data_IF_442501441408
#
_entry.id   IF_442501441408
#
_cell.length_a   1.000
_cell.length_b   1.000
_cell.length_c   1.000
_cell.angle_alpha   90.00
_cell.angle_beta   90.00
_cell.angle_gamma   90.00
#
_symmetry.space_group_name_H-M   'P 1'
#
loop_
_entity.id
_entity.type
_entity.pdbx_description
1 polymer ?
#
# COMPACT_ATOMS: atom_id res chain seq x y z
N UNK A 1 0.15 -22.60 4.70
CA UNK A 1 1.31 -22.10 4.06
C UNK A 1 0.59 -20.85 3.38
N UNK A 2 0.75 -19.25 3.77
CA UNK A 2 0.07 -18.63 3.26
C UNK A 2 0.04 -18.27 1.32
N UNK A 3 -0.67 -17.90 0.67
CA UNK A 3 -0.73 -17.74 -0.71
C UNK A 3 -0.84 -16.04 -0.52
N UNK A 4 0.36 -15.40 -1.64
CA UNK A 4 0.53 -14.24 -1.34
C UNK A 4 0.36 -13.68 -2.96
N UNK A 5 -1.09 -13.40 -3.15
CA UNK A 5 -1.48 -11.94 -4.18
C UNK A 5 -0.94 -10.68 -3.83
N UNK A 6 -0.40 -9.71 -5.00
CA UNK A 6 -0.31 -8.38 -4.84
C UNK A 6 -1.53 -7.60 -5.27
N UNK A 7 -2.29 -6.94 -4.96
CA UNK A 7 -3.45 -6.31 -4.94
C UNK A 7 -3.10 -4.42 -6.06
N UNK A 8 -1.72 -4.33 -6.03
CA UNK A 8 -1.29 -3.15 -6.56
C UNK A 8 -0.49 -3.36 -7.10
N UNK A 9 -0.42 -2.09 -8.24
CA UNK A 9 1.12 -1.99 -9.44
C UNK A 9 1.85 -0.59 -8.91
N UNK A 10 3.35 -1.23 -8.77
CA UNK A 10 3.96 0.20 -8.56
C UNK A 10 3.46 1.16 -9.65
N UNK A 11 3.37 2.36 -9.46
CA UNK A 11 3.34 3.70 -9.81
C UNK A 11 4.67 3.83 -10.12
N UNK A 12 5.56 3.03 -10.79
CA UNK A 12 7.48 3.29 -10.73
C UNK A 12 7.63 4.39 -12.37
N UNK A 13 7.87 5.32 -12.57
CA UNK A 13 8.36 5.91 -13.50
C UNK A 13 8.65 5.28 -15.11
N UNK A 14 9.91 4.19 -15.14
CA UNK A 14 10.26 3.59 -15.18
C UNK A 14 9.30 2.31 -16.09
N UNK A 15 8.10 2.24 -15.51
CA UNK A 15 7.44 1.45 -16.43
C UNK A 15 6.41 1.41 -17.43
N UNK A 16 6.66 0.85 -18.56
CA UNK A 16 6.56 1.19 -19.62
C UNK A 16 5.16 2.27 -20.16
N UNK A 17 3.84 2.14 -19.39
CA UNK A 17 2.58 2.49 -19.83
C UNK A 17 2.86 4.53 -19.79
N UNK A 18 3.77 4.12 -17.97
CA UNK A 18 4.00 5.53 -17.26
C UNK A 18 4.79 6.42 -17.96
N UNK A 19 5.88 5.73 -18.29
CA UNK A 19 7.36 6.45 -18.94
C UNK A 19 6.39 7.10 -20.69
N UNK A 20 5.55 6.15 -20.96
CA UNK A 20 5.18 6.92 -22.57
C UNK A 20 4.32 8.48 -21.87
N UNK A 21 3.47 7.98 -20.94
CA UNK A 21 3.02 9.10 -20.47
C UNK A 21 3.62 10.42 -20.19
N UNK A 22 4.77 9.90 -19.65
CA UNK A 22 5.95 11.49 -19.20
C UNK A 22 6.18 11.74 -20.19
N UNK A 23 6.94 11.03 -20.55
CA UNK A 23 7.52 11.26 -21.76
C UNK A 23 6.63 12.36 -23.09
N UNK A 24 5.64 11.53 -23.37
CA UNK A 24 4.33 12.02 -24.43
C UNK A 24 4.06 13.95 -23.65
N UNK A 25 3.79 13.89 -22.32
CA UNK A 25 3.69 15.12 -21.89
C UNK A 25 5.28 15.94 -21.92
N UNK A 26 6.18 15.57 -22.02
CA UNK A 26 7.52 16.46 -22.25
C UNK A 26 8.24 16.74 -20.95
N UNK A 27 7.86 15.38 -20.11
CA UNK A 27 8.71 15.02 -18.83
C UNK A 27 9.79 14.36 -19.41
N UNK A 28 10.48 13.86 -18.45
CA UNK A 28 11.68 13.03 -18.41
C UNK A 28 11.57 11.64 -17.39
N UNK A 29 12.85 10.82 -17.81
CA UNK A 29 12.54 9.51 -16.66
C UNK A 29 14.04 9.60 -16.51
N UNK A 30 15.05 9.18 -15.62
CA UNK A 30 15.59 8.69 -15.03
C UNK A 30 15.73 7.24 -14.69
N UNK A 31 16.44 6.60 -15.77
CA UNK A 31 16.15 5.27 -15.47
C UNK A 31 16.87 4.67 -13.82
N UNK A 32 16.41 3.73 -13.29
CA UNK A 32 17.39 2.75 -11.89
C UNK A 32 18.42 2.49 -12.47
N UNK A 33 19.24 3.09 -11.90
CA UNK A 33 20.78 2.57 -11.78
C UNK A 33 21.45 1.22 -11.14
N UNK A 34 20.60 0.67 -11.04
CA UNK A 34 20.59 -0.68 -10.19
C UNK A 34 19.08 -1.68 -9.60
N UNK A 35 19.68 -2.84 -9.77
CA UNK A 35 18.81 -3.45 -8.33
C UNK A 35 18.53 -2.75 -7.17
N UNK A 36 17.15 -2.57 -7.12
CA UNK A 36 16.44 -1.93 -5.73
C UNK A 36 17.15 -0.55 -5.54
N UNK A 37 17.34 0.38 -6.67
CA UNK A 37 17.65 1.52 -7.15
C UNK A 37 15.95 2.33 -7.09
N UNK A 38 15.61 3.33 -7.39
CA UNK A 38 13.93 3.47 -7.77
C UNK A 38 14.68 4.41 -9.23
N UNK A 39 13.98 4.35 -10.30
CA UNK A 39 13.90 5.25 -11.34
C UNK A 39 12.53 6.78 -10.77
N UNK A 40 13.49 7.72 -11.67
CA UNK A 40 12.87 8.82 -11.01
C UNK A 40 12.48 9.95 -12.17
N UNK A 41 10.80 10.56 -11.81
CA UNK A 41 10.29 11.38 -12.86
C UNK A 41 11.48 12.36 -12.69
N UNK A 42 11.67 13.34 -13.72
CA UNK A 42 12.43 14.62 -13.33
C UNK A 42 11.45 15.38 -13.70
N UNK A 43 11.60 16.68 -12.88
CA UNK A 43 11.19 17.95 -12.60
C UNK A 43 11.91 18.90 -12.78
N UNK A 44 11.60 20.28 -12.93
CA UNK A 44 12.70 21.68 -12.77
C UNK A 44 13.08 21.84 -11.63
N UNK A 45 12.36 21.09 -10.45
CA UNK A 45 12.53 21.72 -8.63
C UNK A 45 12.58 20.57 -8.33
N UNK A 46 12.52 19.39 -8.59
CA UNK A 46 12.43 18.06 -7.80
C UNK A 46 12.47 16.72 -8.35
N UNK A 47 13.06 15.32 -8.15
CA UNK A 47 12.82 14.62 -8.45
C UNK A 47 11.48 13.31 -7.58
N UNK A 48 10.71 12.99 -8.33
CA UNK A 48 9.85 12.11 -7.84
C UNK A 48 10.26 10.24 -8.58
N UNK A 49 9.69 9.74 -7.14
CA UNK A 49 10.38 8.67 -7.35
C UNK A 49 9.01 7.45 -7.44
N UNK A 50 8.34 8.19 -8.16
CA UNK A 50 6.67 7.31 -8.40
C UNK A 50 6.37 8.72 -9.67
N UNK A 51 5.23 8.25 -10.18
CA UNK A 51 4.10 8.74 -11.54
C UNK A 51 3.15 9.07 -11.43
N UNK A 52 3.22 8.35 -10.43
CA UNK A 52 1.20 9.20 -9.71
C UNK A 52 1.21 9.67 -8.60
N UNK A 53 1.06 10.65 -7.83
CA UNK A 53 0.42 11.02 -6.60
C UNK A 53 -0.55 12.22 -6.87
N UNK A 54 -1.42 12.61 -5.35
CA UNK A 54 -2.07 13.50 -5.24
C UNK A 54 -1.09 14.64 -4.75
N UNK A 55 -1.28 15.98 -5.50
CA UNK A 55 -0.81 16.89 -4.76
C UNK A 55 0.50 17.30 -6.15
N UNK A 56 1.55 17.81 -6.10
CA UNK A 56 2.77 17.74 -7.18
C UNK A 56 2.09 18.49 -8.30
N UNK A 57 1.34 19.81 -7.81
CA UNK A 57 0.99 20.57 -9.33
C UNK A 57 1.70 20.78 -10.05
N UNK A 58 3.14 20.88 -9.70
CA UNK A 58 4.22 21.41 -10.74
C UNK A 58 4.56 20.34 -11.98
N UNK A 59 4.28 19.67 -11.09
CA UNK A 59 4.60 18.02 -11.79
C UNK A 59 3.94 17.40 -13.29
N UNK A 60 2.30 17.55 -12.68
CA UNK A 60 1.34 17.32 -13.96
C UNK A 60 1.79 18.20 -15.21
N UNK A 61 2.08 18.69 -15.36
CA UNK A 61 2.40 19.12 -16.89
C UNK A 61 3.54 18.32 -17.83
N UNK A 62 4.01 17.62 -16.64
CA UNK A 62 5.44 16.92 -17.03
C UNK A 62 4.98 14.82 -16.96
N UNK A 63 3.48 15.27 -16.96
CA UNK A 63 3.09 13.48 -17.13
C UNK A 63 2.61 12.65 -15.65
N UNK A 64 2.80 13.55 -14.92
CA UNK A 64 2.26 13.35 -13.23
C UNK A 64 0.73 12.97 -13.61
N UNK A 65 0.08 11.69 -13.07
CA UNK A 65 -1.08 11.65 -12.85
C UNK A 65 -1.45 11.46 -11.60
N UNK A 66 -2.98 12.19 -11.05
CA UNK A 66 -3.94 11.98 -9.96
C UNK A 66 -4.63 10.30 -9.99
N UNK A 67 -5.07 10.48 -11.32
CA UNK A 67 -5.69 9.16 -11.54
C UNK A 67 -5.20 7.83 -11.02
N UNK A 68 -6.19 7.78 -10.22
CA UNK A 68 -5.57 5.96 -9.22
C UNK A 68 -5.91 4.63 -10.35
N UNK A 69 -5.31 3.36 -10.61
CA UNK A 69 -4.97 2.28 -10.70
C UNK A 69 -6.40 1.24 -10.37
N UNK A 70 -7.38 0.97 -10.57
CA UNK A 70 -8.03 0.38 -10.58
C UNK A 70 -8.02 -1.22 -10.28
N UNK A 71 -7.07 -2.27 -9.43
CA UNK A 71 -7.50 -3.46 -9.50
C UNK A 71 -8.83 -4.56 -10.04
N UNK A 72 -8.50 -5.60 -10.63
CA UNK A 72 -9.69 -6.69 -10.44
C UNK A 72 -10.58 -6.77 -9.07
N UNK A 73 -11.25 -7.01 -9.03
CA UNK A 73 -12.25 -7.67 -7.74
C UNK A 73 -11.52 -8.63 -7.43
N UNK A 74 -11.08 -8.97 -5.81
CA UNK A 74 -11.10 -9.91 -5.23
C UNK A 74 -11.86 -10.60 -4.88
N UNK A 75 -12.50 -12.23 -5.05
CA UNK A 75 -13.40 -12.41 -4.30
C UNK A 75 -12.42 -13.95 -3.18
N UNK A 76 -13.11 -13.12 -1.75
CA UNK A 76 -12.67 -13.98 -0.99
C UNK A 76 -13.18 -15.65 -0.97
N UNK A 77 -12.79 -16.38 -0.48
CA UNK A 77 -13.77 -17.80 -0.63
C UNK A 77 -14.15 -18.39 0.85
N UNK A 78 -15.19 -18.60 0.85
CA UNK A 78 -16.34 -18.44 2.12
C UNK A 78 -15.16 -19.65 3.05
N UNK A 79 -15.03 -19.49 4.58
CA UNK A 79 -14.51 -20.19 5.38
C UNK A 79 -12.70 -20.47 5.30
N UNK A 80 -12.26 -19.49 4.01
CA UNK A 80 -10.38 -19.22 4.03
C UNK A 80 -10.30 -18.30 4.85
N UNK A 81 -9.49 -18.36 5.90
CA UNK A 81 -8.96 -17.27 6.34
C UNK A 81 -8.12 -16.84 5.13
N UNK A 82 -8.10 -15.65 5.56
CA UNK A 82 -7.56 -14.18 4.51
C UNK A 82 -7.74 -13.29 5.50
N UNK A 83 -6.49 -11.82 5.01
CA UNK A 83 -6.17 -11.23 5.27
C UNK A 83 -5.98 -9.94 4.31
N UNK A 84 -5.99 -9.16 4.40
CA UNK A 84 -5.31 -7.75 3.76
C UNK A 84 -3.93 -6.96 4.63
N UNK A 85 -3.13 -7.13 3.93
CA UNK A 85 -1.86 -5.82 4.42
C UNK A 85 -1.52 -5.17 3.41
N UNK A 86 -1.94 -3.78 3.72
CA UNK A 86 -1.50 -2.31 3.27
C UNK A 86 -0.30 -1.94 3.75
N UNK A 87 0.65 -1.67 3.42
CA UNK A 87 1.79 -0.59 3.80
C UNK A 87 2.21 0.42 2.81
N UNK A 88 3.24 1.33 3.48
CA UNK A 88 3.87 2.37 2.56
C UNK A 88 5.45 1.94 2.28
N UNK A 89 6.20 2.07 1.36
CA UNK A 89 7.33 1.74 1.27
C UNK A 89 8.34 1.46 2.01
N UNK A 90 8.00 2.43 3.26
CA UNK A 90 8.88 1.89 4.54
C UNK A 90 9.03 0.83 4.50
N UNK A 91 7.77 -0.06 4.90
CA UNK A 91 8.02 -1.71 4.46
C UNK A 91 8.43 -2.61 3.06
N UNK A 92 7.74 -2.05 2.46
CA UNK A 92 7.94 -2.43 1.30
C UNK A 92 9.24 -2.89 0.80
N UNK A 93 10.23 -2.01 0.64
CA UNK A 93 11.37 -1.66 0.37
C UNK A 93 12.73 -2.21 1.25
N UNK A 94 12.06 -2.58 2.14
CA UNK A 94 13.16 -3.66 3.13
C UNK A 94 12.75 -4.98 3.48
N UNK A 95 10.96 -5.30 3.24
CA UNK A 95 10.56 -6.73 3.72
C UNK A 95 9.95 -6.95 2.44
N UNK A 96 10.21 -8.22 1.61
CA UNK A 96 9.33 -8.95 0.81
C UNK A 96 8.42 -9.18 1.01
N UNK A 97 7.39 -9.05 0.42
CA UNK A 97 5.88 -9.30 0.46
C UNK A 97 5.48 -10.45 1.24
N UNK A 98 6.10 -11.46 0.32
CA UNK A 98 6.57 -13.74 1.00
C UNK A 98 6.58 -13.30 2.65
N UNK A 99 7.84 -12.44 2.81
CA UNK A 99 8.08 -12.75 4.39
C UNK A 99 7.39 -11.96 5.10
N UNK A 100 6.59 -10.39 4.73
CA UNK A 100 5.81 -9.66 5.83
C UNK A 100 4.31 -10.83 5.88
N UNK A 101 3.98 -11.80 4.72
CA UNK A 101 2.71 -12.06 4.86
C UNK A 101 3.05 -13.69 6.00
N UNK A 102 3.75 -13.95 5.62
CA UNK A 102 3.97 -15.73 6.34
C UNK A 102 4.63 -15.09 7.90
N UNK A 103 4.90 -13.41 8.17
CA UNK A 103 5.75 -13.16 9.45
C UNK A 103 3.70 -12.64 10.09
N UNK A 104 3.02 -11.65 9.35
CA UNK A 104 1.67 -11.33 10.42
C UNK A 104 0.92 -12.83 9.93
N UNK A 105 1.08 -12.97 9.12
CA UNK A 105 0.37 -14.75 9.20
C UNK A 105 0.65 -15.61 9.81
N UNK A 106 1.52 -15.48 11.13
CA UNK A 106 1.54 -16.24 12.43
C UNK A 106 0.45 -15.99 13.79
N UNK A 107 -0.04 -15.04 13.61
CA UNK A 107 -0.90 -13.79 14.28
C UNK A 107 -2.42 -14.15 14.39
N UNK A 108 -3.39 -14.59 15.37
CA UNK A 108 -4.78 -14.34 15.15
C UNK A 108 -5.25 -13.36 15.10
N UNK A 109 -6.64 -13.00 14.51
CA UNK A 109 -6.87 -11.48 14.33
C UNK A 109 -7.17 -10.40 15.41
N UNK A 110 -7.00 -11.35 16.97
CA UNK A 110 -7.09 -10.62 18.28
C UNK A 110 -5.70 -9.56 18.72
N UNK A 111 -4.60 -10.09 17.87
CA UNK A 111 -3.51 -10.00 18.19
C UNK A 111 -3.29 -9.17 16.59
N UNK A 112 -3.87 -8.59 16.35
CA UNK A 112 -3.48 -8.00 14.54
C UNK A 112 -2.77 -6.86 15.34
N UNK A 113 -2.73 -5.74 16.40
CA UNK A 113 -2.11 -4.55 16.43
C UNK A 113 -0.51 -5.33 16.79
N UNK A 114 -0.19 -6.30 17.53
CA UNK A 114 1.21 -6.58 17.81
C UNK A 114 1.74 -7.35 16.68
N UNK A 115 1.16 -7.50 16.00
CA UNK A 115 1.74 -8.08 14.66
C UNK A 115 1.72 -7.05 13.80
N UNK A 116 1.35 -6.36 14.05
CA UNK A 116 1.62 -4.97 12.79
C UNK A 116 2.95 -4.18 13.62
N UNK A 117 2.92 -4.14 14.31
CA UNK A 117 3.72 -3.12 15.77
C UNK A 117 5.13 -4.13 15.20
N UNK A 118 5.11 -5.53 15.55
CA UNK A 118 6.25 -6.21 15.18
C UNK A 118 7.08 -6.13 13.85
N UNK A 119 5.81 -6.25 13.23
CA UNK A 119 6.75 -5.88 11.42
C UNK A 119 6.86 -4.53 11.28
N UNK A 120 6.25 -3.18 11.72
CA UNK A 120 7.22 -2.16 11.36
C UNK A 120 8.68 -2.16 12.89
N UNK A 121 8.51 -2.32 14.00
CA UNK A 121 9.67 -2.64 14.20
C UNK A 121 10.69 -3.58 13.56
N UNK A 122 10.17 -4.41 12.54
CA UNK A 122 11.05 -5.55 11.87
C UNK A 122 11.85 -4.71 10.43
N UNK A 123 10.73 -3.37 9.87
CA UNK A 123 11.27 -3.11 8.80
C UNK A 123 12.19 -1.99 9.25
N UNK A 124 11.75 -1.41 10.55
CA UNK A 124 13.06 -0.07 11.41
C UNK A 124 14.36 -1.11 11.28
N UNK A 125 14.31 -1.65 11.66
CA UNK A 125 15.62 -2.78 12.13
C UNK A 125 16.26 -2.88 10.58
N UNK A 126 15.78 -3.18 9.49
CA UNK A 126 16.01 -3.83 8.45
C UNK A 126 17.04 -2.15 7.86
N UNK A 127 16.16 -1.23 7.43
CA UNK A 127 16.28 -0.09 7.39
C UNK A 127 18.02 0.69 8.21
N UNK A 128 17.89 0.33 9.51
CA UNK A 128 18.82 1.10 10.32
C UNK A 128 20.13 -0.06 10.32
N UNK A 129 20.03 -1.33 9.66
CA UNK A 129 21.19 -2.39 9.27
C UNK A 129 21.22 -1.88 7.30
N UNK A 130 20.89 -1.03 6.58
CA UNK A 130 21.12 -0.84 5.56
C UNK A 130 21.82 0.75 5.34
N UNK A 131 21.40 1.08 6.36
CA UNK A 131 22.34 3.21 6.62
C UNK A 131 21.90 3.70 7.73
N UNK A 132 21.94 4.93 7.22
CA UNK A 132 21.78 5.78 8.29
C UNK A 132 20.41 6.55 8.32
N UNK A 133 19.40 6.21 7.55
CA UNK A 133 18.17 7.11 7.18
C UNK A 133 16.79 5.28 7.01
N UNK A 134 16.16 5.59 8.01
CA UNK A 134 14.98 5.41 8.39
C UNK A 134 13.54 5.82 7.15
N UNK A 135 12.84 5.61 6.82
CA UNK A 135 11.80 6.11 6.27
C UNK A 135 10.33 5.83 6.95
N UNK A 136 9.37 6.79 6.66
CA UNK A 136 7.81 6.76 7.45
C UNK A 136 7.68 4.97 7.11
N UNK A 137 7.40 4.61 8.64
CA UNK A 137 6.68 3.28 8.66
C UNK A 137 6.09 3.18 8.88
N UNK A 138 4.09 2.62 7.85
CA UNK A 138 3.00 2.69 8.38
C UNK A 138 2.37 1.52 7.57
N UNK A 139 2.11 0.39 8.29
CA UNK A 139 0.76 -1.04 7.93
C UNK A 139 -0.06 -0.57 8.87
N UNK A 140 -0.98 -1.79 7.98
CA UNK A 140 -2.71 -1.93 8.54
C UNK A 140 -3.09 -3.53 7.80
N UNK A 141 -3.49 -3.87 9.24
CA UNK A 141 -3.64 -5.51 8.47
C UNK A 141 -5.30 -5.52 8.90
N UNK A 142 -5.93 -6.15 8.10
CA UNK A 142 -7.17 -6.00 8.31
C UNK A 142 -7.59 -7.85 7.86
N UNK A 143 -8.78 -8.21 8.83
CA UNK A 143 -9.15 -9.28 8.36
C UNK A 143 -10.93 -9.10 8.23
N UNK A 144 -10.88 -9.65 6.63
CA UNK A 144 -12.51 -8.65 6.12
C UNK A 144 -13.50 -10.18 6.63
N UNK A 145 -13.07 -11.11 7.08
CA UNK A 145 -14.11 -12.54 7.95
C UNK A 145 -14.55 -12.23 9.04
N UNK A 146 -13.61 -11.43 10.12
CA UNK A 146 -13.68 -11.42 11.10
C UNK A 146 -14.80 -10.09 11.52
N UNK A 147 -15.85 -10.77 12.14
CA UNK A 147 -16.90 -9.93 12.85
C UNK A 147 -16.33 -8.70 13.36
N UNK A 148 -16.64 -7.03 13.20
CA UNK A 148 -16.06 -6.32 14.37
C UNK A 148 -17.10 -6.44 15.92
N UNK A 149 -16.90 -6.38 16.62
CA UNK A 149 -17.51 -6.76 17.88
C UNK A 149 -18.47 -5.11 18.07
N UNK A 150 -17.59 -3.56 17.17
CA UNK A 150 -18.44 -2.59 16.94
C UNK A 150 -19.85 -2.59 16.05
N UNK A 151 -19.90 -3.71 15.15
CA UNK A 151 -21.01 -4.12 14.36
C UNK A 151 -22.27 -4.07 14.91
N UNK A 152 -21.50 -5.50 16.14
CA UNK A 152 -23.12 -5.18 16.90
C UNK A 152 -23.77 -4.37 18.24
N UNK A 153 -22.64 -2.88 17.60
CA UNK A 153 -23.40 -1.92 18.40
C UNK A 153 -23.81 -0.83 17.21
N UNK A 154 -23.35 -1.17 16.70
CA UNK A 154 -24.48 0.06 15.09
C UNK A 154 -25.88 -1.19 14.85
N UNK A 155 -25.34 -2.21 15.20
CA UNK A 155 -26.66 -3.33 14.26
C UNK A 155 -28.05 -3.07 15.44
N UNK A 156 -27.60 -2.93 16.63
CA UNK A 156 -28.47 -2.44 17.72
C UNK A 156 -29.05 -1.33 18.14
N UNK A 157 -28.35 -0.20 17.06
CA UNK A 157 -29.40 1.34 17.16
C UNK A 157 -30.35 1.47 15.94
N UNK A 158 -30.29 0.28 14.94
CA UNK A 158 -31.05 0.64 13.96
C UNK A 158 -32.15 0.00 14.39
N UNK A 159 -32.51 -0.92 15.45
CA UNK A 159 -33.75 -1.85 15.49
C UNK A 159 -35.15 -0.62 16.55
N UNK A 160 -35.06 0.29 16.68
CA UNK A 160 -36.01 1.48 17.61
C UNK A 160 -35.98 2.76 16.79
N UNK A 161 -36.29 3.05 15.57
CA UNK A 161 -36.83 4.14 15.08
C UNK A 161 -38.22 4.07 14.88
N UNK A 162 -39.01 4.45 15.49
CA UNK A 162 -40.81 4.11 15.36
C UNK A 162 -41.19 5.39 14.27
N UNK A 163 -40.08 6.08 13.67
CA UNK A 163 -41.10 7.25 12.82
C UNK A 163 -40.21 6.86 11.25
N UNK A 164 -39.91 5.72 10.91
CA UNK A 164 -39.91 5.55 9.06
C UNK A 164 -40.67 5.09 8.06
N UNK A 165 -42.14 4.83 8.98
CA UNK A 165 -43.42 4.97 8.30
C UNK A 165 -44.53 6.58 7.76
N UNK A 166 -43.61 7.51 7.82
CA UNK A 166 -44.76 8.57 7.35
C UNK A 166 -44.03 9.11 5.88
#
# INVERSE_FOLDING_TARGET
RWEVTELTNLHKPDRDDERKRIQGAGGEVEESQGPGLSAYMMTPTWKLGMSRSIGDLHAHRYGLSDQPELSSEVILKEGSESFILACSDGVWDVIPPDQAVAFVGKFTPEKSQTAVERLISKAQRRWQEMGSHVDDITALLVWPGVKDPLNSVYEAEEGDDPDLDQ
#
